data_IF_320952753463
#
_entry.id   IF_320952753463
#
_cell.length_a   1.000
_cell.length_b   1.000
_cell.length_c   1.000
_cell.angle_alpha   90.00
_cell.angle_beta   90.00
_cell.angle_gamma   90.00
#
_symmetry.space_group_name_H-M   'P 1'
#
loop_
_entity.id
_entity.type
_entity.pdbx_description
1 polymer ?
#
# COMPACT_ATOMS: atom_id res chain seq x y z
N UNK A 1 19.52 20.26 0.61
CA UNK A 1 18.51 20.48 1.49
C UNK A 1 17.44 19.56 1.61
N UNK A 2 17.61 18.59 2.87
CA UNK A 2 16.53 17.66 3.13
C UNK A 2 14.79 18.82 3.30
N UNK A 3 14.09 18.12 2.77
CA UNK A 3 12.50 18.91 2.99
C UNK A 3 12.20 18.61 4.45
N UNK A 4 12.17 19.23 4.95
CA UNK A 4 11.75 19.44 6.30
C UNK A 4 10.17 18.79 6.63
N UNK A 5 9.40 19.03 5.37
CA UNK A 5 7.93 18.67 5.38
C UNK A 5 7.90 18.31 4.07
N UNK A 6 7.33 16.76 3.90
CA UNK A 6 7.62 15.99 2.39
C UNK A 6 6.33 16.23 1.42
N UNK A 7 5.60 17.55 2.12
CA UNK A 7 4.82 18.17 0.96
C UNK A 7 3.89 19.28 1.91
N UNK A 8 3.53 20.13 1.72
CA UNK A 8 2.22 20.93 2.33
C UNK A 8 1.02 19.66 1.90
N UNK A 9 0.50 19.77 2.61
CA UNK A 9 -0.93 19.20 2.37
C UNK A 9 -1.63 19.41 1.53
N UNK A 10 -1.40 18.71 0.18
CA UNK A 10 -2.55 18.92 -1.01
C UNK A 10 -3.57 18.35 -0.26
N UNK A 11 -4.50 18.21 0.27
CA UNK A 11 -5.56 17.41 1.12
C UNK A 11 -5.97 16.45 1.37
N UNK A 12 -6.40 16.18 2.39
CA UNK A 12 -6.35 15.33 3.67
C UNK A 12 -6.63 13.49 3.25
N UNK A 13 -6.01 13.42 1.68
CA UNK A 13 -6.34 12.14 1.30
C UNK A 13 -5.35 11.53 0.47
N UNK A 14 -4.49 10.76 0.77
CA UNK A 14 -3.37 9.68 0.65
C UNK A 14 -3.81 8.12 0.52
N UNK A 15 -3.95 7.75 -0.57
CA UNK A 15 -3.89 6.10 -1.03
C UNK A 15 -2.23 5.33 -1.29
N UNK A 16 -1.72 5.35 -0.51
CA UNK A 16 -0.91 4.85 -0.47
C UNK A 16 -0.56 3.60 -1.28
N UNK A 17 0.15 3.07 -2.20
CA UNK A 17 0.36 1.96 -2.89
C UNK A 17 1.31 0.46 -2.16
N UNK A 18 2.21 1.65 -1.15
CA UNK A 18 3.01 1.22 -0.60
C UNK A 18 3.31 2.01 0.81
N UNK A 19 3.87 0.81 1.96
CA UNK A 19 4.43 1.45 2.79
C UNK A 19 5.92 0.83 3.40
N UNK A 20 7.14 1.31 4.13
CA UNK A 20 7.59 1.08 5.04
C UNK A 20 8.00 0.67 6.48
N UNK A 21 8.29 -0.33 6.82
CA UNK A 21 7.95 -0.20 8.52
C UNK A 21 9.63 -0.71 8.72
N UNK A 22 10.35 -0.31 9.60
CA UNK A 22 11.68 -0.24 10.04
C UNK A 22 12.03 -0.68 11.73
N UNK A 23 12.48 -1.51 11.82
CA UNK A 23 13.32 -1.66 13.56
C UNK A 23 13.80 -1.86 13.53
N UNK A 24 14.87 -0.60 14.31
CA UNK A 24 15.98 -1.29 14.51
C UNK A 24 16.67 -2.36 15.74
N UNK A 25 17.93 -2.84 15.14
CA UNK A 25 18.24 -3.86 15.72
C UNK A 25 18.45 -3.54 17.15
N UNK A 26 19.56 -2.57 17.29
CA UNK A 26 19.42 -2.11 18.51
C UNK A 26 18.09 -1.97 19.72
N UNK A 27 17.09 -2.14 19.27
CA UNK A 27 16.23 -2.34 20.20
C UNK A 27 15.19 -3.25 20.45
N UNK A 28 16.27 -4.66 20.22
CA UNK A 28 15.95 -5.74 20.50
C UNK A 28 14.91 -6.53 20.12
N UNK A 29 14.21 -5.84 19.23
CA UNK A 29 12.87 -5.95 18.66
C UNK A 29 12.94 -6.69 17.52
N UNK A 30 12.35 -7.77 16.58
CA UNK A 30 12.15 -8.41 15.53
C UNK A 30 11.69 -8.16 14.69
N UNK A 31 11.66 -8.56 13.69
CA UNK A 31 10.78 -7.85 12.28
C UNK A 31 9.40 -7.91 11.92
N UNK A 32 9.33 -8.92 12.90
CA UNK A 32 7.69 -9.38 13.24
C UNK A 32 7.16 -8.49 13.23
N UNK A 33 7.47 -7.06 14.37
CA UNK A 33 6.59 -6.44 15.06
C UNK A 33 6.61 -5.50 13.40
N UNK A 34 7.61 -4.79 12.99
CA UNK A 34 7.45 -4.47 11.57
C UNK A 34 6.80 -4.82 10.83
N UNK A 35 6.33 -6.02 10.65
CA UNK A 35 5.27 -6.96 9.77
C UNK A 35 3.44 -6.95 10.18
N UNK A 36 3.64 -6.76 11.56
CA UNK A 36 3.04 -6.51 11.91
C UNK A 36 2.30 -5.36 12.14
N UNK A 37 3.11 -4.31 12.45
CA UNK A 37 2.62 -2.41 11.85
C UNK A 37 2.32 -2.37 10.60
N UNK A 38 2.92 -3.11 9.61
CA UNK A 38 3.24 -3.24 7.95
C UNK A 38 1.69 -3.63 7.84
N UNK A 39 1.00 -4.64 8.07
CA UNK A 39 -0.25 -5.87 8.13
C UNK A 39 -1.52 -4.05 8.45
N UNK A 40 -1.18 -3.89 9.81
CA UNK A 40 -2.43 -3.04 10.19
C UNK A 40 -2.22 -1.71 9.40
N UNK A 41 -1.02 -1.51 8.74
CA UNK A 41 -1.20 0.08 7.45
C UNK A 41 -1.62 -0.47 6.62
N UNK A 42 -1.78 -1.34 5.82
CA UNK A 42 -1.83 -1.81 4.42
C UNK A 42 -3.39 -2.58 4.87
N UNK A 43 -4.20 -2.56 6.10
CA UNK A 43 -5.42 -3.36 6.17
C UNK A 43 -6.37 -1.93 6.40
N UNK A 44 -5.84 -0.43 7.02
CA UNK A 44 -6.18 0.77 6.74
C UNK A 44 -6.34 1.43 5.46
N UNK A 45 -4.96 0.72 4.49
CA UNK A 45 -5.17 1.26 3.09
C UNK A 45 -5.68 0.80 2.45
N UNK A 46 -6.32 -0.77 2.06
CA UNK A 46 -6.75 -0.97 1.21
C UNK A 46 -8.30 -0.98 1.86
N UNK A 47 -8.88 -0.49 2.89
CA UNK A 47 -9.98 -0.29 3.61
C UNK A 47 -10.56 1.97 2.91
N UNK A 48 -9.49 2.06 2.78
CA UNK A 48 -9.56 3.88 2.25
C UNK A 48 -9.97 3.60 0.67
N UNK A 49 -9.25 2.42 -0.27
CA UNK A 49 -9.33 2.02 -1.34
C UNK A 49 -11.25 1.68 -1.54
N UNK A 50 -11.66 0.38 -0.56
CA UNK A 50 -12.63 0.08 -0.52
C UNK A 50 -14.07 1.26 -0.65
N UNK A 51 -13.71 2.20 0.83
CA UNK A 51 -14.55 3.38 0.76
C UNK A 51 -14.56 4.34 -0.43
N UNK A 52 -13.61 3.98 -1.37
CA UNK A 52 -13.51 5.31 -3.00
C UNK A 52 -14.17 4.31 -3.50
N UNK A 53 -14.04 3.42 -3.80
CA UNK A 53 -14.94 1.74 -4.74
C UNK A 53 -16.85 2.27 -4.24
N UNK A 54 -16.99 2.46 -3.24
CA UNK A 54 -17.91 2.48 -2.61
C UNK A 54 -18.88 3.89 -3.06
N UNK A 55 -18.33 4.69 -2.99
CA UNK A 55 -18.45 6.35 -3.45
C UNK A 55 -18.52 6.43 -4.45
N UNK A 56 -17.90 5.68 -5.31
CA UNK A 56 -17.59 5.98 -6.76
C UNK A 56 -18.94 4.97 -7.89
N UNK A 57 -19.16 4.22 -7.04
CA UNK A 57 -20.40 3.08 -7.49
C UNK A 57 -21.74 3.09 -6.90
N UNK A 58 -21.90 4.09 -6.08
CA UNK A 58 -23.11 4.20 -5.10
C UNK A 58 -23.56 2.86 -4.77
N UNK A 59 -22.54 1.77 -3.68
CA UNK A 59 -22.68 0.86 -3.12
C UNK A 59 -23.64 -0.57 -3.80
N UNK A 60 -22.59 -0.39 -5.49
CA UNK A 60 -23.03 -1.73 -6.19
C UNK A 60 -21.72 -1.93 -5.97
N UNK A 61 -21.57 -3.10 -5.14
CA UNK A 61 -20.43 -3.81 -5.09
C UNK A 61 -19.95 -4.67 -6.47
N UNK A 62 -19.55 -4.02 -7.45
CA UNK A 62 -18.85 -4.38 -8.46
C UNK A 62 -17.99 -5.57 -8.06
N UNK A 63 -17.57 -6.86 -8.70
CA UNK A 63 -16.67 -7.72 -7.85
C UNK A 63 -15.23 -7.09 -8.54
N UNK A 64 -14.01 -6.60 -6.92
CA UNK A 64 -13.18 -5.47 -6.82
C UNK A 64 -12.54 -5.75 -7.62
N UNK A 65 -12.05 -5.20 -8.73
CA UNK A 65 -10.48 -5.02 -9.23
C UNK A 65 -9.20 -5.59 -8.35
N UNK A 66 -8.69 -7.14 -8.18
CA UNK A 66 -7.75 -6.93 -7.36
C UNK A 66 -6.69 -5.74 -6.88
N UNK A 67 -6.58 -5.10 -6.00
CA UNK A 67 -6.12 -4.09 -5.53
C UNK A 67 -5.05 -4.68 -4.64
N UNK A 68 -3.67 -4.66 -5.09
CA UNK A 68 -2.36 -5.33 -4.62
C UNK A 68 -1.61 -4.13 -4.13
N UNK A 69 -1.27 -4.32 -2.69
CA UNK A 69 -0.47 -3.26 -2.11
C UNK A 69 0.59 -4.27 -1.73
N UNK A 70 1.82 -2.54 -1.22
CA UNK A 70 3.52 -3.84 -0.72
C UNK A 70 3.77 -2.73 0.55
N UNK A 71 4.62 -4.03 1.46
CA UNK A 71 5.13 -3.47 2.11
C UNK A 71 6.56 -3.75 2.14
N UNK A 72 7.57 -2.70 2.78
CA UNK A 72 8.48 -3.52 3.19
C UNK A 72 8.65 -3.02 4.23
N UNK A 73 9.29 -4.31 4.82
CA UNK A 73 9.12 -4.64 6.54
C UNK A 73 10.87 -5.07 6.24
N UNK A 74 11.81 -3.99 7.22
CA UNK A 74 13.16 -3.88 7.66
C UNK A 74 13.69 -3.95 8.52
N UNK A 75 14.64 -4.83 9.31
CA UNK A 75 15.25 -5.27 10.22
C UNK A 75 17.01 -5.43 10.53
N UNK A 76 17.60 -4.28 10.82
CA UNK A 76 19.48 -4.38 9.98
C UNK A 76 19.45 -4.71 8.74
N UNK A 77 20.19 -5.49 8.25
CA UNK A 77 20.53 -5.58 6.76
C UNK A 77 19.28 -6.53 6.02
N UNK A 78 18.33 -7.07 6.99
CA UNK A 78 17.22 -8.15 6.47
C UNK A 78 15.88 -7.42 6.01
N UNK A 79 15.68 -7.31 4.65
CA UNK A 79 14.57 -6.54 4.23
C UNK A 79 13.37 -7.48 3.28
N UNK A 80 12.29 -7.44 3.49
CA UNK A 80 11.37 -8.53 3.42
C UNK A 80 10.25 -7.56 2.48
N UNK A 81 9.90 -7.87 1.09
CA UNK A 81 8.85 -7.31 0.48
C UNK A 81 7.27 -8.45 1.03
N UNK A 82 6.55 -7.66 1.32
CA UNK A 82 5.06 -8.40 1.30
C UNK A 82 3.92 -7.50 0.22
N UNK A 83 3.08 -8.29 -0.18
CA UNK A 83 2.25 -8.48 -0.93
C UNK A 83 1.18 -8.31 0.16
N UNK A 84 -0.19 -7.56 -0.40
CA UNK A 84 -1.38 -7.47 0.50
C UNK A 84 -2.46 -7.37 -0.26
N UNK A 85 -3.44 -7.75 -0.67
CA UNK A 85 -4.82 -7.54 -1.13
C UNK A 85 -6.25 -8.05 -0.25
N UNK A 86 -7.25 -7.79 -0.89
CA UNK A 86 -8.81 -8.33 -0.09
C UNK A 86 -9.08 -9.91 -1.51
N UNK A 87 -10.23 -10.74 -0.84
CA UNK A 87 -10.59 -11.49 -1.21
C UNK A 87 -12.23 -11.81 -0.71
N UNK A 88 -12.84 -11.91 -1.35
CA UNK A 88 -14.57 -12.21 -0.59
C UNK A 88 -14.34 -13.76 -0.69
N UNK A 89 -14.94 -14.27 0.91
CA UNK A 89 -14.76 -15.59 0.76
C UNK A 89 -15.92 -15.98 1.56
N UNK A 90 -17.25 -16.40 1.39
CA UNK A 90 -18.03 -16.75 2.14
C UNK A 90 -19.02 -15.39 2.10
N UNK A 91 -18.87 -14.46 1.40
CA UNK A 91 -19.60 -12.92 1.08
C UNK A 91 -19.01 -11.83 2.00
N UNK A 92 -18.12 -13.11 2.96
CA UNK A 92 -17.01 -12.00 4.13
C UNK A 92 -15.89 -11.41 3.41
N UNK A 93 -15.36 -10.43 3.67
CA UNK A 93 -14.20 -9.44 3.00
C UNK A 93 -12.91 -9.93 3.73
N UNK A 94 -12.03 -11.01 3.01
CA UNK A 94 -10.67 -11.39 4.20
C UNK A 94 -9.37 -10.47 3.71
N UNK A 95 -8.89 -10.10 4.61
CA UNK A 95 -7.22 -9.42 4.16
C UNK A 95 -6.20 -10.42 4.22
N UNK A 96 -6.30 -10.40 2.74
CA UNK A 96 -4.81 -11.65 2.55
C UNK A 96 -3.37 -10.49 2.37
N UNK A 97 -2.60 -11.54 2.76
CA UNK A 97 -0.61 -11.00 2.56
C UNK A 97 -0.10 -12.37 2.36
N UNK A 98 1.23 -11.56 1.65
CA UNK A 98 2.09 -13.11 1.02
C UNK A 98 3.46 -12.10 0.92
N UNK A 99 4.35 -12.66 1.82
CA UNK A 99 5.39 -12.24 1.51
C UNK A 99 6.48 -12.72 0.63
N UNK A 100 7.01 -11.95 -0.31
CA UNK A 100 7.01 -12.07 -1.71
C UNK A 100 8.76 -12.98 -1.53
N UNK A 101 9.29 -12.11 -0.90
CA UNK A 101 11.07 -12.74 -0.68
C UNK A 101 12.04 -11.91 0.50
N UNK A 102 12.64 -12.05 0.90
CA UNK A 102 13.26 -11.49 2.18
C UNK A 102 15.18 -12.04 1.59
N UNK A 103 15.53 -10.30 2.03
CA UNK A 103 16.85 -10.22 0.95
C UNK A 103 17.84 -9.79 2.23
N UNK A 104 18.99 -10.32 2.44
CA UNK A 104 20.03 -9.76 2.94
C UNK A 104 20.87 -8.78 1.95
N UNK A 105 20.16 -7.55 2.33
CA UNK A 105 21.30 -6.47 1.32
C UNK A 105 22.73 -5.88 1.26
N UNK A 106 23.24 -6.71 2.53
CA UNK A 106 25.01 -7.21 2.22
C UNK A 106 25.49 -7.61 1.31
N UNK A 107 24.12 -8.33 1.01
CA UNK A 107 25.10 -9.62 -0.23
C UNK A 107 24.55 -8.87 -1.56
N UNK A 108 25.44 -8.30 -2.15
CA UNK A 108 25.49 -7.43 -3.37
C UNK A 108 24.24 -8.10 -4.73
N UNK A 109 24.40 -9.53 -4.43
CA UNK A 109 23.59 -10.21 -5.53
C UNK A 109 21.96 -10.25 -4.94
N UNK A 110 21.67 -10.12 -3.47
CA UNK A 110 20.23 -10.00 -2.85
C UNK A 110 20.15 -8.50 -3.26
N UNK A 111 21.03 -7.81 -3.02
CA UNK A 111 20.76 -6.30 -2.76
C UNK A 111 20.53 -6.05 -4.47
N UNK A 112 20.70 -6.00 -4.95
CA UNK A 112 20.34 -5.97 -6.57
C UNK A 112 18.79 -6.73 -6.80
N UNK A 113 18.76 -7.90 -6.60
CA UNK A 113 17.54 -8.16 -6.69
C UNK A 113 16.06 -7.56 -6.16
N UNK A 114 16.80 -7.05 -4.71
CA UNK A 114 15.97 -6.41 -3.90
C UNK A 114 15.26 -4.64 -4.51
N UNK A 115 16.08 -4.06 -4.89
CA UNK A 115 16.33 -2.70 -5.75
C UNK A 115 15.39 -2.95 -7.16
N UNK A 116 16.01 -4.30 -7.74
CA UNK A 116 14.37 -4.41 -8.85
C UNK A 116 13.52 -4.86 -8.95
N UNK A 117 13.15 -5.27 -7.55
CA UNK A 117 11.64 -5.69 -7.38
C UNK A 117 11.15 -4.27 -6.44
N UNK A 118 12.12 -3.86 -5.66
CA UNK A 118 11.55 -1.81 -5.27
C UNK A 118 11.20 -1.49 -6.76
N UNK A 119 11.71 -1.15 -7.40
CA UNK A 119 11.66 -0.49 -9.12
C UNK A 119 9.95 -1.10 -9.53
N UNK A 120 10.01 -2.38 -9.26
CA UNK A 120 8.86 -2.81 -10.05
C UNK A 120 7.72 -2.22 -8.98
N UNK A 121 7.34 -2.04 -7.75
CA UNK A 121 7.12 -1.71 -6.80
C UNK A 121 6.51 -0.09 -6.95
N UNK A 122 7.66 0.32 -7.44
CA UNK A 122 7.41 1.60 -7.98
C UNK A 122 6.64 1.85 -9.15
N UNK A 123 6.89 1.05 -9.83
CA UNK A 123 6.53 1.27 -11.36
C UNK A 123 4.72 0.62 -11.65
N UNK A 124 4.48 -0.08 -10.22
CA UNK A 124 3.13 -0.47 -10.42
C UNK A 124 2.44 0.48 -9.14
N UNK A 125 3.04 1.25 -8.30
CA UNK A 125 2.16 2.62 -7.98
C UNK A 125 2.43 3.80 -8.53
N UNK A 126 2.97 4.41 -9.66
CA UNK A 126 3.21 4.85 -10.35
C UNK A 126 1.80 5.07 -11.54
N UNK A 127 2.04 3.56 -12.70
CA UNK A 127 1.43 3.16 -13.32
C UNK A 127 0.20 2.58 -13.01
N UNK A 128 0.07 1.20 -12.78
CA UNK A 128 -1.84 0.85 -13.17
C UNK A 128 -2.43 1.22 -11.71
N UNK A 129 -1.69 1.19 -10.89
CA UNK A 129 -2.38 1.71 -9.22
C UNK A 129 -2.67 2.87 -9.61
N UNK A 130 -1.99 3.80 -9.31
CA UNK A 130 -2.79 5.31 -9.48
C UNK A 130 -3.92 5.24 -10.47
N UNK A 131 -4.16 4.96 -11.84
CA UNK A 131 -5.28 4.66 -12.55
C UNK A 131 -6.52 4.54 -11.67
N UNK A 132 -6.02 3.49 -10.88
CA UNK A 132 -7.45 2.93 -9.94
C UNK A 132 -7.86 3.62 -8.78
N UNK A 133 -7.03 4.61 -8.63
CA UNK A 133 -7.47 5.63 -7.38
C UNK A 133 -8.09 6.95 -7.97
N UNK A 134 -7.34 7.35 -9.11
CA UNK A 134 -7.77 8.72 -9.76
C UNK A 134 -8.93 8.91 -10.39
N UNK A 135 -9.29 7.19 -11.25
CA UNK A 135 -10.75 7.45 -12.24
C UNK A 135 -11.97 7.32 -10.89
N UNK A 136 -11.90 6.86 -10.05
CA UNK A 136 -12.99 6.74 -8.64
C UNK A 136 -12.96 7.69 -8.25
N UNK A 137 -11.97 8.29 -7.93
CA UNK A 137 -11.67 9.79 -6.88
C UNK A 137 -12.50 11.06 -8.07
N UNK A 138 -12.25 10.92 -9.08
CA UNK A 138 -12.88 11.93 -10.50
C UNK A 138 -14.35 11.91 -10.38
N UNK A 139 -14.69 10.93 -10.44
CA UNK A 139 -16.28 10.20 -10.16
C UNK A 139 -16.91 11.01 -9.11
N UNK A 140 -16.13 10.56 -7.67
CA UNK A 140 -16.33 11.34 -6.32
C UNK A 140 -16.63 12.58 -6.43
N UNK A 141 -15.47 13.11 -7.00
CA UNK A 141 -15.34 14.60 -6.56
C UNK A 141 -16.24 15.20 -7.28
N UNK A 142 -16.25 15.03 -8.53
CA UNK A 142 -18.21 15.47 -9.60
C UNK A 142 -19.28 15.50 -8.81
N UNK A 143 -19.55 14.01 -8.16
CA UNK A 143 -20.65 13.72 -7.21
C UNK A 143 -21.07 15.22 -6.18
N UNK A 144 -19.81 15.18 -5.60
CA UNK A 144 -19.68 16.13 -4.77
C UNK A 144 -20.16 17.91 -5.20
N UNK A 145 -19.33 17.58 -6.23
CA UNK A 145 -19.58 19.23 -6.76
C UNK A 145 -21.35 19.52 -7.04
N UNK A 146 -21.90 18.46 -7.48
CA UNK A 146 -22.91 18.59 -7.72
C UNK A 146 -23.80 18.58 -6.96
N UNK A 147 -24.23 17.89 -5.98
CA UNK A 147 -24.52 18.00 -4.81
C UNK A 147 -24.09 19.58 -3.48
N UNK A 148 -23.13 20.00 -4.48
CA UNK A 148 -23.48 21.71 -3.55
C UNK A 148 -23.61 22.70 -4.13
N UNK A 149 -24.36 22.07 -5.39
CA UNK A 149 -24.43 23.51 -6.29
C UNK A 149 -25.93 23.32 -6.07
#
# INVERSE_FOLDING_TARGET
MLLLVPAPRALDLAFPFAVVEGKAYSTGKQIFEAENQAAVSMACALNLLHCLDRMANQGTITDTQLRVLFAITTQGPIHELWAYWTVVKGGVRVFESKLWDSWNVLVLERAEDFIVKLNSVCLWGTGPFLKTVVEPLGKVARKAREATA
#
